data_IF_511069659699
#
_entry.id   IF_511069659699
#
_cell.length_a   1.000
_cell.length_b   1.000
_cell.length_c   1.000
_cell.angle_alpha   90.00
_cell.angle_beta   90.00
_cell.angle_gamma   90.00
#
_symmetry.space_group_name_H-M   'P 1'
#
loop_
_entity.id
_entity.type
_entity.pdbx_description
1 polymer ?
#
# COMPACT_ATOMS: atom_id res chain seq x y z
N UNK A 1 6.02 12.05 -7.66
CA UNK A 1 4.66 12.08 -7.81
C UNK A 1 4.23 10.96 -7.29
N UNK A 2 5.20 9.94 -6.67
CA UNK A 2 4.36 9.17 -5.52
C UNK A 2 4.57 8.89 -4.38
N UNK A 3 4.89 10.27 -3.73
CA UNK A 3 4.45 10.33 -2.40
C UNK A 3 3.02 10.61 -2.10
N UNK A 4 2.33 10.36 -1.30
CA UNK A 4 1.25 10.18 -1.13
C UNK A 4 0.70 11.38 0.27
N UNK A 5 0.81 13.10 -0.09
CA UNK A 5 0.33 13.91 1.05
C UNK A 5 -0.94 14.29 1.13
N UNK A 6 -0.76 14.58 2.75
CA UNK A 6 -2.71 14.96 2.78
C UNK A 6 -2.38 16.77 2.95
N UNK A 7 -2.56 16.58 1.27
CA UNK A 7 -2.79 18.04 0.74
C UNK A 7 -3.08 18.67 -0.64
N UNK A 8 -4.10 19.63 -0.99
CA UNK A 8 -4.32 19.57 -2.65
C UNK A 8 -2.81 19.04 -3.81
N UNK A 9 -3.42 18.12 -4.24
CA UNK A 9 -2.80 17.97 -5.45
C UNK A 9 -2.61 18.51 -6.86
N UNK A 10 -1.51 19.50 -7.07
CA UNK A 10 -1.64 20.26 -8.48
C UNK A 10 -0.83 19.78 -9.65
N UNK A 11 -1.79 19.20 -10.66
CA UNK A 11 -0.39 19.10 -12.37
C UNK A 11 -0.61 20.06 -13.06
N UNK A 12 0.65 19.89 -13.29
CA UNK A 12 1.29 20.55 -13.84
C UNK A 12 1.78 22.50 -13.12
N UNK A 13 1.15 22.43 -12.32
CA UNK A 13 1.42 23.41 -11.32
C UNK A 13 -0.30 24.49 -11.14
N UNK A 14 -1.03 24.26 -11.92
CA UNK A 14 -2.47 25.00 -12.54
C UNK A 14 -3.31 24.00 -12.02
N UNK A 15 -3.58 22.17 -12.51
CA UNK A 15 -5.01 21.64 -12.42
C UNK A 15 -5.14 21.19 -11.04
N UNK A 16 -5.79 21.37 -10.59
CA UNK A 16 -6.43 20.81 -8.68
C UNK A 16 -7.20 19.91 -9.55
N UNK A 17 -6.28 18.74 -8.55
CA UNK A 17 -6.37 17.47 -8.81
C UNK A 17 -7.31 16.61 -7.30
N UNK A 18 -7.69 17.67 -6.31
CA UNK A 18 -8.01 17.47 -5.07
C UNK A 18 -6.54 16.83 -4.06
N UNK A 19 -7.27 16.74 -2.62
CA UNK A 19 -6.25 16.15 -1.71
C UNK A 19 -7.19 14.46 -1.43
N UNK A 20 -5.86 13.53 -2.01
CA UNK A 20 -6.11 12.26 -1.92
C UNK A 20 -6.34 11.67 -0.61
N UNK A 21 -5.50 12.02 0.32
CA UNK A 21 -5.75 11.66 1.79
C UNK A 21 -7.38 12.41 2.36
N UNK A 22 -7.42 13.35 2.18
CA UNK A 22 -8.60 13.88 2.66
C UNK A 22 -10.57 12.90 1.73
N UNK A 23 -10.02 13.03 0.77
CA UNK A 23 -11.33 12.13 -0.23
C UNK A 23 -11.15 10.54 0.67
N UNK A 24 -10.53 10.36 0.57
CA UNK A 24 -10.26 8.81 1.51
C UNK A 24 -10.60 8.57 2.75
N UNK A 25 -10.37 9.65 3.78
CA UNK A 25 -11.24 9.82 4.77
C UNK A 25 -12.67 9.81 5.05
N UNK A 26 -12.79 11.38 4.23
CA UNK A 26 -14.04 11.53 3.73
C UNK A 26 -15.11 10.21 3.23
N UNK A 27 -14.79 9.11 2.26
CA UNK A 27 -15.45 8.00 1.88
C UNK A 27 -15.40 7.42 2.78
N UNK A 28 -13.99 7.13 3.98
CA UNK A 28 -14.16 6.21 4.98
C UNK A 28 -15.66 6.59 5.81
N UNK A 29 -15.31 7.66 6.19
CA UNK A 29 -16.49 8.33 6.99
C UNK A 29 -17.55 8.07 6.40
N UNK A 30 -18.23 8.18 5.23
CA UNK A 30 -19.49 7.57 5.08
C UNK A 30 -19.59 6.53 4.41
N UNK A 31 -18.61 5.07 5.16
CA UNK A 31 -19.05 3.82 5.57
C UNK A 31 -18.10 3.00 4.14
N UNK A 32 -17.36 3.98 3.56
CA UNK A 32 -16.36 2.88 2.64
C UNK A 32 -15.60 1.94 3.45
N UNK A 33 -15.65 0.29 3.12
CA UNK A 33 -14.74 -0.30 3.67
C UNK A 33 -13.07 -0.70 2.93
N UNK A 34 -13.29 0.00 1.63
CA UNK A 34 -11.85 -0.20 0.63
C UNK A 34 -12.25 1.35 -0.31
N UNK A 35 -11.51 1.98 -0.42
CA UNK A 35 -11.39 2.74 -1.27
C UNK A 35 -10.04 2.42 -2.10
N UNK A 36 -10.19 2.45 -3.59
CA UNK A 36 -9.39 2.43 -4.58
C UNK A 36 -9.10 3.76 -5.05
N UNK A 37 -7.84 4.28 -5.37
CA UNK A 37 -7.74 5.69 -5.83
C UNK A 37 -7.18 5.02 -6.67
N UNK A 38 -6.66 5.99 -7.84
CA UNK A 38 -5.99 6.21 -9.02
C UNK A 38 -5.32 8.05 -9.27
N UNK A 39 -4.13 7.74 -9.54
CA UNK A 39 -3.64 9.16 -9.27
C UNK A 39 -2.82 9.29 -10.61
N UNK A 40 -1.78 9.05 -10.43
CA UNK A 40 -0.17 9.33 -11.20
C UNK A 40 -0.59 7.88 -11.42
N UNK A 41 -0.04 7.60 -13.03
CA UNK A 41 0.42 6.21 -13.18
C UNK A 41 1.81 5.71 -12.79
N UNK A 42 1.70 5.44 -11.66
CA UNK A 42 2.91 4.78 -10.64
C UNK A 42 2.23 4.42 -9.18
N UNK A 43 2.67 3.26 -8.34
CA UNK A 43 2.60 3.02 -7.38
C UNK A 43 2.72 4.50 -6.15
N UNK A 44 1.38 4.18 -5.20
CA UNK A 44 1.59 5.08 -3.68
C UNK A 44 1.72 4.10 -2.91
N UNK A 45 1.49 4.84 -1.73
CA UNK A 45 1.09 4.47 -0.29
C UNK A 45 -0.26 3.42 -0.51
N UNK A 46 -0.33 2.53 0.26
CA UNK A 46 -1.64 2.03 0.83
C UNK A 46 -1.67 2.42 2.59
N UNK A 47 -2.75 2.77 3.25
CA UNK A 47 -2.98 3.10 4.31
C UNK A 47 -4.45 2.36 5.12
N UNK A 48 -4.61 2.13 6.03
CA UNK A 48 -5.68 1.99 6.95
C UNK A 48 -6.29 3.13 7.82
N UNK A 49 -7.45 3.08 7.67
CA UNK A 49 -8.10 4.88 8.21
C UNK A 49 -9.35 3.77 9.38
N UNK A 50 -8.54 4.14 10.35
CA UNK A 50 -9.87 2.89 11.10
C UNK A 50 -9.58 1.48 10.53
N UNK A 51 -10.43 0.08 10.16
CA UNK A 51 -11.16 -0.67 9.60
C UNK A 51 -10.89 -0.23 8.19
N UNK A 52 -11.09 0.45 7.45
CA UNK A 52 -10.88 0.71 6.36
C UNK A 52 -9.43 0.44 5.38
N UNK A 53 -9.57 -0.05 4.58
CA UNK A 53 -8.24 -0.06 3.31
C UNK A 53 -8.40 0.69 2.56
N UNK A 54 -7.42 1.61 2.62
CA UNK A 54 -6.65 2.74 1.34
C UNK A 54 -5.56 2.51 0.72
N UNK A 55 -6.20 2.19 -1.12
CA UNK A 55 -4.82 2.31 -2.06
C UNK A 55 -4.61 3.34 -3.09
N UNK A 56 -3.42 3.98 -2.12
CA UNK A 56 -3.76 5.76 -2.90
C UNK A 56 -3.84 5.25 -4.42
N UNK A 57 -2.85 4.88 -5.34
CA UNK A 57 -2.73 4.07 -6.31
C UNK A 57 -2.60 2.78 -6.79
N UNK A 58 -2.63 1.80 -7.77
CA UNK A 58 -1.90 1.10 -7.91
C UNK A 58 -0.86 0.57 -9.22
N UNK A 59 0.13 1.81 -9.84
CA UNK A 59 0.41 2.11 -10.91
C UNK A 59 -0.02 1.58 -11.96
N UNK A 60 1.17 1.46 -13.00
CA UNK A 60 0.21 0.91 -14.64
C UNK A 60 0.26 -0.47 -14.63
N UNK A 61 -0.73 -0.61 -15.72
CA UNK A 61 -1.01 -2.19 -15.70
C UNK A 61 -1.40 -2.25 -17.45
N UNK A 62 -2.02 -1.78 -18.00
CA UNK A 62 -1.70 -2.06 -19.93
C UNK A 62 -2.03 -0.44 -20.12
N UNK A 63 -1.00 0.33 -19.92
CA UNK A 63 -0.87 1.50 -20.88
C UNK A 63 -0.07 1.65 -21.63
N UNK A 64 -0.67 2.19 -22.87
CA UNK A 64 0.55 2.28 -23.96
C UNK A 64 0.92 3.80 -24.53
N UNK A 65 1.85 3.97 -25.47
CA UNK A 65 2.18 5.03 -26.05
C UNK A 65 2.82 6.27 -24.96
N UNK A 66 2.53 7.24 -24.83
CA UNK A 66 3.36 8.40 -24.38
C UNK A 66 3.67 8.16 -22.96
N UNK A 67 3.31 6.66 -22.39
CA UNK A 67 3.44 6.54 -20.73
C UNK A 67 5.29 6.41 -20.90
N UNK A 68 6.33 6.69 -19.71
CA UNK A 68 6.83 5.86 -19.54
C UNK A 68 6.79 5.05 -18.89
N UNK A 69 7.76 3.76 -19.54
CA UNK A 69 7.35 2.29 -18.92
C UNK A 69 9.17 2.13 -18.32
N UNK A 70 9.61 3.26 -17.98
CA UNK A 70 10.85 3.12 -16.96
C UNK A 70 10.89 2.83 -15.74
N UNK A 71 11.61 2.47 -14.76
CA UNK A 71 11.64 2.73 -13.16
C UNK A 71 11.32 3.80 -12.62
N UNK A 72 10.95 4.31 -11.53
CA UNK A 72 9.50 3.12 -10.83
C UNK A 72 7.84 2.99 -11.78
N UNK A 73 8.28 3.47 -12.81
CA UNK A 73 7.09 3.82 -13.20
C UNK A 73 6.11 2.65 -14.76
N UNK A 74 7.14 1.93 -14.88
CA UNK A 74 6.64 0.49 -15.05
C UNK A 74 6.11 -0.45 -14.10
N UNK A 75 5.97 0.12 -12.58
CA UNK A 75 5.39 -1.14 -12.17
C UNK A 75 4.04 -0.64 -11.55
N UNK A 76 3.31 -1.80 -11.49
CA UNK A 76 2.06 -1.33 -11.38
C UNK A 76 1.37 -2.99 -9.63
N UNK A 77 0.29 -3.19 -9.63
CA UNK A 77 -0.32 -3.91 -8.65
C UNK A 77 -1.67 -4.44 -9.38
N UNK A 78 -2.10 -6.04 -9.18
CA UNK A 78 -3.48 -6.03 -8.91
C UNK A 78 -3.67 -6.69 -7.38
N UNK A 79 -4.87 -5.81 -6.79
CA UNK A 79 -5.47 -5.66 -5.69
C UNK A 79 -6.35 -6.85 -5.49
N UNK A 80 -6.44 -8.28 -4.59
CA UNK A 80 -7.29 -9.16 -4.56
C UNK A 80 -7.48 -9.01 -3.02
N UNK A 81 -8.90 -8.40 -2.87
CA UNK A 81 -9.61 -8.18 -1.46
C UNK A 81 -10.53 -8.63 -1.47
N UNK A 82 -10.96 -9.46 -0.26
CA UNK A 82 -12.10 -10.02 0.91
C UNK A 82 -12.91 -9.27 1.12
N UNK A 83 -14.00 -8.84 0.92
CA UNK A 83 -14.62 -8.07 1.95
C UNK A 83 -15.83 -8.89 2.75
N UNK A 84 -15.84 -8.28 4.33
CA UNK A 84 -16.86 -9.06 4.53
C UNK A 84 -18.01 -7.88 5.20
N UNK A 85 -18.79 -7.80 6.18
CA UNK A 85 -19.81 -7.07 6.30
C UNK A 85 -19.40 -6.11 7.10
N UNK A 86 -18.85 -5.17 6.48
CA UNK A 86 -18.07 -3.77 6.92
C UNK A 86 -16.29 -3.78 7.40
N UNK A 87 -15.92 -4.93 7.17
CA UNK A 87 -14.47 -4.98 7.08
C UNK A 87 -13.73 -5.54 6.03
N UNK A 88 -12.25 -5.63 5.67
CA UNK A 88 -11.41 -5.85 4.94
C UNK A 88 -11.33 -7.65 5.29
N UNK A 89 -11.43 -8.59 5.30
CA UNK A 89 -11.37 -9.35 5.78
C UNK A 89 -9.51 -10.05 5.06
N UNK A 90 -9.17 -9.96 3.91
CA UNK A 90 -8.00 -10.15 3.46
C UNK A 90 -7.67 -9.11 1.67
N UNK A 91 -6.49 -8.75 2.49
CA UNK A 91 -5.78 -8.27 1.08
C UNK A 91 -4.58 -8.38 0.72
N UNK A 92 -4.18 -8.86 -0.61
CA UNK A 92 -3.33 -9.12 -1.34
C UNK A 92 -2.91 -8.35 -2.74
N UNK A 93 -1.73 -8.15 -2.86
CA UNK A 93 -1.03 -7.45 -3.73
C UNK A 93 -0.10 -8.48 -4.96
N UNK A 94 -1.05 -8.63 -6.10
CA UNK A 94 0.38 -9.36 -7.27
C UNK A 94 1.06 -8.26 -7.85
N UNK A 95 1.81 -7.98 -7.96
CA UNK A 95 3.18 -7.44 -8.48
C UNK A 95 2.91 -7.47 -9.69
N UNK A 96 2.89 -6.41 -10.65
CA UNK A 96 3.35 -6.45 -12.01
C UNK A 96 4.07 -5.12 -12.54
N UNK A 97 4.91 -5.77 -14.07
CA UNK A 97 5.63 -4.92 -14.51
C UNK A 97 4.77 -5.02 -15.58
N UNK A 98 5.53 -3.79 -16.14
CA UNK A 98 4.97 -3.25 -17.56
C UNK A 98 6.32 -3.38 -18.52
N UNK A 99 6.17 -3.89 -19.96
CA UNK A 99 7.38 -3.51 -20.51
C UNK A 99 6.98 -3.34 -22.06
N UNK A 100 8.05 -2.06 -22.52
CA UNK A 100 7.40 -1.46 -23.74
C UNK A 100 7.03 -2.82 -24.94
N UNK A 101 5.87 -2.92 -25.67
CA UNK A 101 5.28 -1.24 -25.83
C UNK A 101 3.80 -1.05 -24.80
N UNK A 102 3.85 -1.88 -23.85
CA UNK A 102 2.79 -2.07 -23.14
C UNK A 102 2.23 -3.54 -21.70
N UNK A 103 3.12 -4.41 -22.89
CA UNK A 103 2.88 -5.35 -22.04
C UNK A 103 3.17 -5.59 -20.60
N UNK A 104 1.57 -5.94 -20.59
CA UNK A 104 2.07 -6.23 -18.84
C UNK A 104 1.91 -7.81 -18.11
N UNK A 105 3.24 -7.83 -17.21
CA UNK A 105 4.35 -9.10 -16.59
C UNK A 105 3.93 -9.22 -15.27
N UNK A 106 3.86 -10.66 -14.71
CA UNK A 106 4.52 -10.64 -13.15
C UNK A 106 5.87 -9.92 -13.19
N UNK A 107 6.16 -9.12 -11.77
CA UNK A 107 7.05 -8.68 -11.53
C UNK A 107 7.76 -10.13 -10.19
N UNK A 108 8.79 -10.28 -11.35
CA UNK A 108 9.19 -11.74 -10.32
C UNK A 108 10.37 -10.87 -9.39
N UNK A 109 10.15 -9.81 -9.26
CA UNK A 109 11.71 -9.13 -8.30
C UNK A 109 11.00 -8.14 -7.25
N UNK A 110 9.72 -8.71 -7.14
CA UNK A 110 8.78 -8.30 -6.12
C UNK A 110 9.04 -6.41 -5.41
N UNK A 111 9.46 -6.10 -6.66
CA UNK A 111 9.85 -4.36 -6.84
C UNK A 111 8.73 -3.97 -5.85
N UNK A 112 7.44 -4.14 -6.77
CA UNK A 112 6.13 -3.15 -6.79
C UNK A 112 5.75 -3.77 -5.05
N UNK A 113 5.93 -4.60 -4.34
CA UNK A 113 5.58 -4.87 -3.45
C UNK A 113 6.77 -3.71 -2.15
N UNK A 114 7.65 -3.94 -2.29
CA UNK A 114 8.68 -3.04 -1.80
C UNK A 114 8.46 -1.59 -1.89
N UNK A 115 8.07 -1.03 -3.06
CA UNK A 115 7.82 0.09 -3.20
C UNK A 115 6.22 0.63 -2.36
N UNK A 116 5.54 -0.13 -2.63
CA UNK A 116 4.06 0.28 -1.67
C UNK A 116 4.22 -0.12 -0.35
N UNK A 117 5.42 -1.06 0.63
CA UNK A 117 5.70 -0.76 1.58
C UNK A 117 6.60 0.09 2.41
N UNK A 118 7.17 0.73 1.28
CA UNK A 118 7.71 1.82 1.54
C UNK A 118 7.59 3.12 1.77
N UNK A 119 6.68 3.28 0.78
CA UNK A 119 5.70 4.70 0.49
C UNK A 119 4.80 4.68 1.42
N UNK A 120 4.21 3.67 2.00
CA UNK A 120 3.31 3.40 3.13
C UNK A 120 3.60 4.19 4.16
N UNK A 121 5.05 3.14 4.62
CA UNK A 121 6.31 3.70 5.66
C UNK A 121 6.30 5.01 6.20
N UNK A 122 6.77 5.71 4.49
CA UNK A 122 6.81 6.65 4.41
C UNK A 122 5.69 8.43 4.65
N UNK A 123 5.07 7.67 4.13
CA UNK A 123 3.73 8.56 3.76
C UNK A 123 2.69 8.91 4.86
N UNK A 124 2.56 7.32 5.66
CA UNK A 124 1.64 7.53 7.26
C UNK A 124 2.30 6.46 7.69
N UNK A 125 3.74 6.65 8.92
CA UNK A 125 4.49 5.75 9.54
C UNK A 125 3.34 5.23 10.56
N UNK A 126 2.18 5.99 11.42
CA UNK A 126 1.11 5.12 11.92
C UNK A 126 0.16 4.46 11.55
N UNK A 127 -0.15 4.48 10.57
CA UNK A 127 -1.31 3.81 10.18
C UNK A 127 -1.19 3.33 8.14
N UNK A 128 0.13 3.56 7.86
CA UNK A 128 0.65 2.72 6.47
C UNK A 128 0.45 1.15 6.21
N UNK A 129 -0.12 0.87 5.41
CA UNK A 129 -0.27 -0.69 5.58
C UNK A 129 1.42 -1.29 5.61
N UNK A 130 1.25 -2.04 5.64
CA UNK A 130 2.82 -3.22 5.58
C UNK A 130 1.87 -4.35 4.17
N UNK A 131 3.50 -4.67 3.75
CA UNK A 131 3.32 -5.77 2.83
C UNK A 131 4.32 -6.40 3.22
N UNK A 132 3.55 -7.97 3.65
CA UNK A 132 4.95 -8.90 3.60
C UNK A 132 5.07 -9.73 2.46
N UNK A 133 6.08 -10.68 2.87
CA UNK A 133 6.65 -11.41 2.01
C UNK A 133 6.12 -12.01 0.97
N UNK A 134 4.65 -12.13 1.66
CA UNK A 134 3.81 -13.15 0.94
C UNK A 134 3.02 -12.16 -0.57
N UNK A 135 2.80 -10.77 -0.06
CA UNK A 135 2.42 -9.73 -0.99
C UNK A 135 0.73 -9.03 -0.04
N UNK A 136 0.68 -10.12 1.25
CA UNK A 136 -0.54 -9.11 2.06
C UNK A 136 -0.27 -8.25 2.49
N UNK A 137 -1.29 -7.04 2.64
CA UNK A 137 -1.50 -5.79 3.22
C UNK A 137 -1.57 -6.17 4.32
N UNK A 138 -0.85 -5.83 5.18
CA UNK A 138 -1.41 -6.06 7.09
C UNK A 138 -1.06 -4.45 7.96
N UNK A 139 -2.08 -4.49 8.68
CA UNK A 139 -1.75 -3.53 9.74
C UNK A 139 -0.33 -3.24 10.36
N UNK A 140 -0.45 -1.97 10.61
CA UNK A 140 1.25 -1.87 11.38
C UNK A 140 1.70 -2.45 12.66
N UNK A 141 0.48 -2.47 13.50
CA UNK A 141 0.38 -3.41 14.47
C UNK A 141 0.91 -4.76 14.67
N UNK A 142 0.18 -5.60 13.49
CA UNK A 142 0.61 -6.76 13.27
C UNK A 142 1.78 -7.41 13.17
N UNK A 143 3.08 -6.55 13.03
CA UNK A 143 4.28 -7.20 12.90
C UNK A 143 5.09 -6.92 14.12
N UNK A 144 4.28 -6.62 15.31
CA UNK A 144 5.15 -6.53 16.71
C UNK A 144 5.06 -7.97 17.65
N UNK A 145 4.22 -8.75 16.66
CA UNK A 145 3.79 -10.44 16.95
C UNK A 145 4.87 -11.30 16.97
N UNK A 146 5.60 -10.87 15.86
CA UNK A 146 6.88 -11.80 15.35
C UNK A 146 7.98 -11.55 16.06
N UNK A 147 8.46 -11.73 17.35
CA UNK A 147 9.98 -10.86 17.55
C UNK A 147 10.42 -11.16 19.46
N UNK A 148 9.69 -11.10 20.07
CA UNK A 148 9.91 -11.59 21.40
C UNK A 148 9.52 -12.99 22.36
N UNK A 149 10.82 -13.51 22.21
CA UNK A 149 11.02 -15.12 22.12
C UNK A 149 11.40 -14.25 23.82
N UNK A 150 10.44 -14.55 24.67
CA UNK A 150 11.04 -13.71 26.29
C UNK A 150 11.76 -15.30 26.75
N UNK A 151 12.28 -15.27 26.72
CA UNK A 151 13.43 -15.94 27.47
C UNK A 151 13.21 -16.34 29.22
N UNK A 152 12.62 -17.61 29.44
CA UNK A 152 12.46 -17.85 30.39
C UNK A 152 12.72 -17.11 31.78
N UNK A 153 12.46 -16.63 32.81
CA UNK A 153 13.21 -17.07 34.14
C UNK A 153 13.32 -17.80 35.15
N UNK A 154 14.30 -18.81 34.62
CA UNK A 154 14.33 -20.03 35.87
C UNK A 154 15.00 -19.48 36.95
N UNK A 155 14.25 -20.01 37.90
CA UNK A 155 14.45 -19.21 39.28
C UNK A 155 14.92 -20.85 39.71
N UNK A 156 15.86 -21.37 40.48
CA UNK A 156 16.24 -22.19 41.20
C UNK A 156 17.28 -22.05 42.02
N UNK A 157 17.48 -22.94 43.34
CA UNK A 157 17.13 -22.54 44.43
C UNK A 157 17.86 -22.06 45.68
N UNK A 158 17.76 -21.77 47.03
CA UNK A 158 18.35 -21.32 47.76
C UNK A 158 19.07 -22.46 49.01
N UNK A 159 20.19 -22.49 48.68
CA UNK A 159 21.11 -23.62 49.66
C UNK A 159 21.21 -22.59 51.07
N UNK A 160 20.82 -23.48 52.22
CA UNK A 160 21.07 -23.21 53.60
C UNK A 160 22.83 -23.50 53.79
#
# INVERSE_FOLDING_TARGET
>A
AQRTRDATERFLGRIDRGNPVAFARAAVAGGADLVVGHGPHVLRAAAWEGDALVLYSLGNLLTYGPFALAEPLNRGALACVRLGSGTVQEAWLRPTRQRPPGVAENDRQRRAWVLIDSLSRLDFPERGARVDSAGRLRRPAEERGYGSSSAGRRRAPSQR
#
